data_IF_573843172670
#
_entry.id   IF_573843172670
#
_cell.length_a   1.000
_cell.length_b   1.000
_cell.length_c   1.000
_cell.angle_alpha   90.00
_cell.angle_beta   90.00
_cell.angle_gamma   90.00
#
_symmetry.space_group_name_H-M   'P 1'
#
loop_
_entity.id
_entity.type
_entity.pdbx_description
1 polymer ?
#
# COMPACT_ATOMS: atom_id res chain seq x y z
N UNK A 1 20.33 9.31 16.01
CA UNK A 1 20.68 9.09 14.01
C UNK A 1 20.17 9.92 12.98
N UNK A 2 21.37 10.37 12.59
CA UNK A 2 21.49 11.42 10.98
C UNK A 2 21.27 10.27 9.85
N UNK A 3 20.93 10.68 8.94
CA UNK A 3 19.75 10.37 7.23
C UNK A 3 21.26 9.57 7.04
N UNK A 4 22.82 10.21 6.75
CA UNK A 4 23.30 9.06 6.42
C UNK A 4 24.03 7.92 7.21
N UNK A 5 24.16 7.98 8.41
CA UNK A 5 24.14 7.09 9.40
C UNK A 5 22.88 5.93 8.79
N UNK A 6 21.59 6.39 8.64
CA UNK A 6 20.59 5.38 8.56
C UNK A 6 20.69 4.74 6.94
N UNK A 7 21.13 5.37 6.33
CA UNK A 7 21.59 5.02 4.86
C UNK A 7 22.84 4.03 4.88
N UNK A 8 23.60 3.96 6.16
CA UNK A 8 24.65 2.94 6.01
C UNK A 8 24.46 1.53 6.70
N UNK A 9 23.47 1.42 7.32
CA UNK A 9 23.15 0.00 7.22
C UNK A 9 22.67 -0.56 6.22
N UNK A 10 23.15 -2.14 6.57
CA UNK A 10 23.56 -2.80 5.14
C UNK A 10 22.46 -3.06 4.10
N UNK A 11 21.33 -3.34 4.94
CA UNK A 11 19.85 -3.76 4.05
C UNK A 11 18.89 -2.68 4.12
N UNK A 12 19.31 -1.47 4.35
CA UNK A 12 18.39 -0.44 4.26
C UNK A 12 18.26 0.03 2.82
N UNK A 13 19.25 0.45 2.45
CA UNK A 13 19.25 0.81 1.05
C UNK A 13 18.96 -0.30 0.18
N UNK A 14 18.83 -1.54 0.22
CA UNK A 14 17.77 -2.74 -0.50
C UNK A 14 16.51 -2.90 0.17
N UNK A 15 16.50 -2.57 1.40
CA UNK A 15 14.73 -2.09 1.58
C UNK A 15 14.15 -0.99 0.66
N UNK A 16 14.50 0.02 0.76
CA UNK A 16 14.25 1.38 -0.05
C UNK A 16 14.35 1.09 -1.63
N UNK A 17 15.21 0.73 -2.42
CA UNK A 17 14.87 0.58 -3.53
C UNK A 17 14.11 -0.65 -3.83
N UNK A 18 13.86 -1.47 -2.92
CA UNK A 18 12.59 -2.34 -3.32
C UNK A 18 11.24 -1.58 -3.25
N UNK A 19 11.66 -0.85 -2.37
CA UNK A 19 9.75 0.07 -1.90
C UNK A 19 9.63 1.05 -2.83
N UNK A 20 10.82 1.41 -3.59
CA UNK A 20 10.62 2.68 -4.89
C UNK A 20 10.16 1.45 -6.01
N UNK A 21 10.49 0.64 -6.17
CA UNK A 21 10.36 -0.42 -7.76
C UNK A 21 9.19 -0.65 -6.94
N UNK A 22 8.92 -1.31 -6.14
CA UNK A 22 7.05 -1.63 -6.03
C UNK A 22 6.09 -0.87 -6.11
N UNK A 23 6.62 0.48 -5.31
CA UNK A 23 5.70 1.45 -5.10
C UNK A 23 5.63 2.01 -6.68
N UNK A 24 6.54 1.98 -7.82
CA UNK A 24 6.27 2.91 -8.93
C UNK A 24 5.54 1.84 -9.89
N UNK A 25 5.50 0.30 -9.65
CA UNK A 25 4.22 0.06 -10.30
C UNK A 25 3.10 0.01 -9.27
N UNK A 26 2.85 0.16 -8.26
CA UNK A 26 1.71 0.91 -7.59
C UNK A 26 0.89 1.64 -8.17
N UNK A 27 1.60 2.81 -8.58
CA UNK A 27 1.66 3.76 -9.21
C UNK A 27 1.18 3.87 -10.10
N UNK A 28 1.37 2.61 -11.24
CA UNK A 28 0.47 2.40 -12.65
C UNK A 28 -0.51 1.65 -12.37
N UNK A 29 -0.39 0.91 -12.10
CA UNK A 29 -0.72 -0.57 -11.32
C UNK A 29 -2.67 -0.02 -11.47
N UNK A 30 -3.16 0.44 -11.01
CA UNK A 30 -4.95 0.58 -10.83
C UNK A 30 -4.82 1.85 -12.18
N UNK A 31 -4.31 2.15 -12.93
CA UNK A 31 -4.70 3.43 -13.80
C UNK A 31 -5.04 2.14 -14.68
N UNK A 32 -3.38 1.44 -15.34
CA UNK A 32 -3.54 0.67 -16.54
C UNK A 32 -4.60 -0.24 -16.56
N UNK A 33 -4.55 -1.17 -15.10
CA UNK A 33 -6.41 -1.97 -14.83
C UNK A 33 -7.33 -1.54 -15.13
N UNK A 34 -7.98 -0.06 -14.81
CA UNK A 34 -8.55 0.49 -15.37
C UNK A 34 -9.07 0.71 -16.38
N UNK A 35 -8.07 1.84 -17.05
CA UNK A 35 -8.32 1.77 -18.43
C UNK A 35 -8.30 0.22 -19.65
N UNK A 36 -7.55 -0.61 -18.61
CA UNK A 36 -7.04 -2.13 -19.76
C UNK A 36 -8.99 -2.71 -19.09
N UNK A 37 -9.14 -2.78 -17.84
CA UNK A 37 -11.06 -3.52 -18.08
C UNK A 37 -11.87 -2.88 -19.19
N UNK A 38 -11.94 -1.31 -18.75
CA UNK A 38 -12.81 -0.50 -19.99
C UNK A 38 -13.18 -0.36 -20.89
N UNK A 39 -11.69 -1.07 -21.16
CA UNK A 39 -11.32 -0.93 -23.01
C UNK A 39 -11.52 -2.36 -23.49
N UNK A 40 -12.57 -3.32 -22.52
CA UNK A 40 -12.47 -4.61 -23.08
C UNK A 40 -13.64 -4.87 -23.91
N UNK A 41 -13.83 -5.49 -24.37
CA UNK A 41 -15.74 -5.37 -25.12
C UNK A 41 -16.43 -5.46 -24.48
N UNK A 42 -16.12 -6.14 -23.09
CA UNK A 42 -17.01 -6.53 -22.24
C UNK A 42 -16.54 -5.49 -20.75
N UNK A 43 -16.12 -4.59 -21.22
CA UNK A 43 -15.76 -3.56 -20.54
C UNK A 43 -17.10 -2.65 -19.68
N UNK A 44 -17.06 -2.84 -18.40
CA UNK A 44 -17.70 -2.14 -18.03
C UNK A 44 -17.27 -1.18 -16.46
N UNK A 45 -17.93 -0.17 -15.82
CA UNK A 45 -17.37 0.11 -14.34
C UNK A 45 -18.00 -0.36 -13.49
N UNK A 46 -18.81 -1.38 -13.62
CA UNK A 46 -19.20 -2.28 -12.60
C UNK A 46 -18.35 -3.83 -12.36
N UNK A 47 -17.82 -4.26 -14.02
CA UNK A 47 -16.38 -4.67 -13.96
C UNK A 47 -15.62 -4.40 -13.09
N UNK A 48 -15.10 -3.20 -13.50
CA UNK A 48 -14.05 -2.69 -12.42
C UNK A 48 -13.97 -3.06 -11.09
N UNK A 49 -15.72 -2.27 -10.51
CA UNK A 49 -15.58 -1.86 -9.60
C UNK A 49 -16.03 -3.91 -8.67
N UNK A 50 -16.48 -4.55 -9.24
CA UNK A 50 -16.24 -5.90 -9.02
C UNK A 50 -14.57 -6.61 -8.58
N UNK A 51 -14.14 -6.26 -9.53
CA UNK A 51 -12.47 -6.68 -9.29
C UNK A 51 -11.70 -5.78 -8.37
N UNK A 52 -11.92 -4.73 -8.13
CA UNK A 52 -11.55 -3.89 -6.88
C UNK A 52 -11.91 -4.32 -5.31
N UNK A 53 -13.45 -4.71 -5.88
CA UNK A 53 -14.30 -4.76 -4.44
C UNK A 53 -13.48 -6.18 -4.29
N UNK A 54 -13.53 -7.34 -5.34
CA UNK A 54 -12.65 -8.40 -4.15
C UNK A 54 -11.65 -8.78 -4.31
N UNK A 55 -10.62 -8.10 -4.57
CA UNK A 55 -9.40 -7.57 -3.99
C UNK A 55 -9.47 -6.96 -2.68
N UNK A 56 -10.40 -6.16 -2.36
CA UNK A 56 -10.20 -5.48 -0.99
C UNK A 56 -11.01 -6.13 -0.07
N UNK A 57 -11.88 -7.16 0.00
CA UNK A 57 -12.54 -8.13 0.58
C UNK A 57 -11.88 -8.50 1.30
N UNK A 58 -11.08 -9.36 -0.26
CA UNK A 58 -10.32 -10.50 0.55
C UNK A 58 -9.08 -10.12 1.00
N UNK A 59 -8.62 -9.14 0.98
CA UNK A 59 -7.75 -8.45 1.97
C UNK A 59 -8.11 -7.99 3.30
N UNK A 60 -9.48 -7.39 2.87
CA UNK A 60 -9.72 -7.94 4.97
C UNK A 60 -10.11 -8.80 5.43
N UNK A 61 -10.35 -9.90 4.92
CA UNK A 61 -10.43 -10.90 5.43
C UNK A 61 -9.19 -12.16 5.96
N UNK A 62 -8.26 -11.61 5.16
CA UNK A 62 -6.61 -11.81 5.31
C UNK A 62 -5.90 -11.29 6.31
N UNK A 63 -6.45 -10.01 6.24
CA UNK A 63 -5.54 -9.28 6.85
C UNK A 63 -5.00 -9.39 8.54
N UNK A 64 -6.05 -10.08 9.46
CA UNK A 64 -5.52 -10.53 10.77
C UNK A 64 -4.92 -11.51 10.57
N UNK A 65 -5.16 -12.33 10.03
CA UNK A 65 -4.06 -13.79 9.15
C UNK A 65 -2.84 -13.38 9.35
N UNK A 66 -2.71 -12.22 8.23
CA UNK A 66 -1.77 -12.30 7.77
C UNK A 66 -0.19 -12.12 9.03
N UNK A 67 -0.55 -11.27 10.28
CA UNK A 67 0.35 -10.95 10.94
C UNK A 67 0.78 -12.02 12.04
N UNK A 68 0.13 -13.24 12.40
CA UNK A 68 0.14 -14.78 12.87
C UNK A 68 1.09 -15.29 11.63
N UNK A 69 0.49 -15.36 10.19
CA UNK A 69 1.22 -16.14 9.46
C UNK A 69 3.32 -15.18 9.58
N UNK A 70 3.12 -14.05 9.17
CA UNK A 70 3.72 -13.45 9.35
C UNK A 70 5.25 -13.51 10.62
N UNK A 71 4.44 -13.84 11.91
CA UNK A 71 5.49 -14.03 12.85
C UNK A 71 5.87 -15.35 13.22
N UNK A 72 4.67 -16.56 12.46
CA UNK A 72 5.13 -17.94 12.12
C UNK A 72 5.97 -18.33 11.16
N UNK A 73 6.42 -17.57 10.57
CA UNK A 73 7.14 -17.95 8.96
C UNK A 73 7.87 -17.36 8.77
N UNK A 74 8.31 -15.85 9.16
CA UNK A 74 9.42 -14.77 9.99
C UNK A 74 8.74 -13.75 8.48
N UNK A 75 8.79 -12.31 9.01
CA UNK A 75 8.30 -11.51 8.44
C UNK A 75 8.60 -10.99 7.30
N UNK A 76 9.95 -10.60 6.72
CA UNK A 76 10.73 -10.49 5.82
C UNK A 76 11.50 -11.36 4.50
N UNK A 77 10.86 -12.53 5.11
CA UNK A 77 10.63 -13.92 4.34
C UNK A 77 9.18 -14.10 3.80
N UNK A 78 7.91 -13.56 4.41
CA UNK A 78 6.70 -13.39 3.95
C UNK A 78 6.55 -12.55 2.89
N UNK A 79 6.97 -11.30 3.38
CA UNK A 79 7.26 -9.94 2.38
C UNK A 79 7.84 -10.35 1.13
N UNK A 80 9.09 -10.93 1.29
CA UNK A 80 8.90 -11.09 -0.13
C UNK A 80 8.93 -12.46 -0.77
N UNK A 81 8.27 -13.37 -0.30
CA UNK A 81 7.50 -14.30 -0.66
C UNK A 81 5.91 -13.66 -1.22
N UNK A 82 5.45 -12.94 -0.53
CA UNK A 82 4.07 -12.76 -1.18
C UNK A 82 4.19 -11.70 -2.50
N UNK A 83 5.08 -10.76 -2.28
CA UNK A 83 5.86 -10.04 -3.55
C UNK A 83 6.17 -10.79 -4.78
N UNK A 84 6.73 -11.33 -4.55
CA UNK A 84 7.14 -12.86 -6.09
C UNK A 84 5.68 -13.41 -6.23
N UNK A 85 5.46 -14.09 -5.26
CA UNK A 85 3.56 -14.68 -5.69
C UNK A 85 2.99 -13.75 -6.79
N UNK A 86 2.36 -12.38 -6.10
CA UNK A 86 1.79 -11.59 -6.88
C UNK A 86 2.17 -11.27 -8.05
N UNK A 87 3.53 -10.63 -8.26
CA UNK A 87 3.91 -10.63 -9.50
C UNK A 87 3.32 -11.64 -10.34
N UNK A 88 3.78 -12.91 -9.96
CA UNK A 88 3.58 -14.20 -10.60
C UNK A 88 2.05 -14.23 -11.24
N UNK A 89 1.37 -13.93 -10.26
CA UNK A 89 0.08 -14.12 -10.41
C UNK A 89 -0.67 -12.89 -11.55
N UNK A 90 -0.08 -11.90 -11.43
CA UNK A 90 -0.24 -10.53 -12.21
C UNK A 90 0.14 -11.16 -13.33
N UNK A 91 1.05 -11.49 -13.82
CA UNK A 91 1.72 -11.92 -15.04
C UNK A 91 0.51 -13.09 -15.91
N UNK A 92 -0.20 -13.54 -14.99
CA UNK A 92 -1.00 -14.62 -15.99
C UNK A 92 -2.25 -13.30 -16.32
N UNK A 93 -2.79 -12.26 -15.77
CA UNK A 93 -3.39 -11.14 -16.29
C UNK A 93 -2.94 -10.51 -17.36
N UNK A 94 -1.68 -10.19 -17.37
CA UNK A 94 -0.70 -9.26 -18.24
C UNK A 94 -1.28 -10.01 -19.60
N UNK A 95 -0.65 -12.03 -19.94
CA UNK A 95 -0.80 -12.94 -20.83
C UNK A 95 -2.48 -12.84 -21.17
N UNK A 96 -3.20 -12.50 -20.19
CA UNK A 96 -4.75 -12.22 -21.45
C UNK A 96 -4.96 -11.21 -21.79
N UNK A 97 -4.53 -10.16 -21.20
CA UNK A 97 -4.82 -9.11 -21.70
C UNK A 97 -3.77 -8.67 -23.19
N UNK A 98 -2.79 -9.07 -23.02
CA UNK A 98 -2.31 -9.64 -24.74
C UNK A 98 -3.04 -10.11 -25.43
N UNK A 99 -4.26 -10.72 -25.31
CA UNK A 99 -5.13 -11.17 -26.53
C UNK A 99 -6.41 -10.17 -26.70
N UNK A 100 -6.60 -9.28 -25.61
CA UNK A 100 -7.26 -8.67 -26.17
C UNK A 100 -8.42 -9.40 -25.27
N UNK A 101 -8.79 -10.13 -25.20
CA UNK A 101 -10.28 -10.62 -24.42
C UNK A 101 -9.60 -11.36 -22.95
N UNK A 102 -10.08 -10.28 -22.29
CA UNK A 102 -9.55 -11.38 -20.52
C UNK A 102 -11.00 -12.19 -19.84
N UNK A 103 -11.28 -13.01 -19.56
CA UNK A 103 -12.49 -13.82 -18.71
C UNK A 103 -12.10 -13.02 -17.75
N UNK A 104 -13.85 -12.63 -17.59
CA UNK A 104 -14.41 -12.07 -16.10
C UNK A 104 -13.85 -13.02 -14.90
N UNK A 105 -14.04 -14.22 -14.88
CA UNK A 105 -13.04 -15.15 -14.15
C UNK A 105 -12.09 -15.07 -13.44
N UNK A 106 -10.46 -14.69 -15.04
CA UNK A 106 -9.21 -14.57 -14.81
C UNK A 106 -8.95 -13.09 -13.83
N UNK A 107 -10.11 -12.31 -14.11
CA UNK A 107 -10.11 -11.06 -13.15
C UNK A 107 -10.30 -11.33 -12.09
N UNK A 108 -11.54 -11.59 -11.59
CA UNK A 108 -12.01 -11.81 -10.27
C UNK A 108 -10.63 -12.69 -9.31
N UNK A 109 -10.45 -14.11 -10.07
CA UNK A 109 -9.71 -14.72 -9.40
C UNK A 109 -7.83 -14.62 -8.94
N UNK A 110 -7.28 -13.33 -10.06
CA UNK A 110 -6.09 -13.28 -10.06
C UNK A 110 -6.29 -11.74 -8.60
N UNK A 111 -7.15 -10.84 -8.85
CA UNK A 111 -7.40 -9.95 -8.23
C UNK A 111 -7.60 -10.22 -6.46
N UNK A 112 -8.48 -11.26 -6.57
CA UNK A 112 -8.94 -12.41 -5.22
C UNK A 112 -7.28 -12.56 -4.50
N UNK A 113 -6.57 -13.03 -5.32
CA UNK A 113 -5.63 -13.78 -5.29
C UNK A 113 -4.50 -12.73 -4.34
N UNK A 114 -4.62 -11.53 -5.25
CA UNK A 114 -4.02 -10.57 -4.92
C UNK A 114 -4.18 -9.99 -3.69
N UNK A 115 -5.43 -9.79 -3.33
CA UNK A 115 -6.06 -9.01 -1.94
C UNK A 115 -5.42 -10.00 -1.13
N UNK A 116 -5.78 -11.60 -1.01
CA UNK A 116 -5.27 -12.26 0.01
C UNK A 116 -3.55 -12.01 0.14
N UNK A 117 -2.89 -12.21 -0.66
CA UNK A 117 -1.16 -11.92 -0.78
C UNK A 117 -1.17 -10.57 -0.29
N UNK A 118 -2.00 -9.40 -0.30
CA UNK A 118 -1.90 -7.95 0.82
C UNK A 118 -2.15 -7.75 1.49
N UNK A 119 -3.09 -8.96 2.28
CA UNK A 119 -3.34 -9.19 3.56
C UNK A 119 -2.25 -9.73 4.37
N UNK A 120 -1.77 -10.63 3.99
CA UNK A 120 -0.33 -10.76 4.60
C UNK A 120 0.84 -9.98 4.50
N UNK A 121 1.17 -9.59 3.20
CA UNK A 121 2.20 -8.77 3.29
C UNK A 121 2.28 -7.16 4.15
N UNK A 122 0.76 -6.72 4.08
CA UNK A 122 1.04 -5.20 5.37
C UNK A 122 1.48 -5.82 6.45
N UNK A 123 0.70 -6.63 7.10
CA UNK A 123 1.27 -7.10 8.57
C UNK A 123 2.65 -7.76 8.98
N UNK A 124 3.18 -8.13 8.05
CA UNK A 124 4.74 -8.68 7.58
C UNK A 124 5.58 -7.79 7.68
N UNK A 125 4.79 -6.57 6.07
CA UNK A 125 6.20 -5.38 6.23
C UNK A 125 5.96 -4.59 7.47
N UNK A 126 5.36 -4.38 8.57
CA UNK A 126 5.34 -3.74 9.53
C UNK A 126 6.40 -3.83 10.60
N UNK A 127 7.08 -5.02 10.53
CA UNK A 127 8.06 -5.54 11.47
C UNK A 127 9.27 -5.60 10.75
N UNK A 128 9.13 -5.12 8.99
CA UNK A 128 10.72 -5.53 8.40
C UNK A 128 11.78 -3.97 9.11
N UNK A 129 10.90 -2.93 8.85
CA UNK A 129 12.02 -1.51 9.23
C UNK A 129 12.32 -1.89 10.63
N UNK A 130 11.68 -2.41 11.42
CA UNK A 130 12.68 -2.36 12.95
C UNK A 130 13.55 -3.64 12.80
N UNK A 131 13.51 -4.40 11.80
CA UNK A 131 14.68 -5.50 11.78
C UNK A 131 15.57 -4.84 11.28
N UNK A 132 15.86 -3.64 10.11
CA UNK A 132 17.13 -3.52 9.49
C UNK A 132 17.11 -2.38 10.04
N UNK A 133 16.88 -1.40 10.95
CA UNK A 133 17.40 -0.40 11.46
C UNK A 133 16.83 -0.62 13.21
N UNK A 134 17.91 0.15 13.95
CA UNK A 134 17.98 0.30 15.45
C UNK A 134 16.64 0.96 15.75
N UNK A 135 16.65 1.39 16.97
CA UNK A 135 14.96 2.35 17.56
C UNK A 135 15.03 3.68 17.27
N UNK A 136 16.48 3.93 17.84
CA UNK A 136 17.04 5.40 17.33
C UNK A 136 17.10 5.80 15.93
N UNK A 137 16.93 4.50 15.14
CA UNK A 137 16.50 5.30 13.81
C UNK A 137 15.03 5.25 13.25
N UNK A 138 14.14 4.99 13.54
CA UNK A 138 13.24 4.17 12.91
C UNK A 138 11.70 5.52 12.90
N UNK A 139 11.86 6.36 13.55
CA UNK A 139 11.22 7.38 13.13
C UNK A 139 12.12 8.27 11.72
N UNK A 140 13.31 8.06 11.50
CA UNK A 140 13.54 8.79 10.29
C UNK A 140 13.73 7.29 9.42
N UNK A 141 14.22 6.72 9.57
CA UNK A 141 13.38 5.35 9.02
C UNK A 141 12.56 5.35 8.01
N UNK A 142 11.09 5.63 9.09
CA UNK A 142 9.75 5.52 8.38
C UNK A 142 9.78 6.92 7.44
N UNK A 143 10.35 8.06 8.14
CA UNK A 143 10.26 9.27 7.31
C UNK A 143 10.47 9.24 5.80
N UNK A 144 12.20 8.58 5.67
CA UNK A 144 12.64 7.99 4.50
C UNK A 144 11.35 7.03 3.46
N UNK A 145 11.38 6.16 4.19
CA UNK A 145 10.08 5.06 3.93
C UNK A 145 8.71 5.57 2.95
N UNK A 146 8.21 6.61 3.28
CA UNK A 146 7.15 7.54 3.15
C UNK A 146 7.82 7.97 2.07
N UNK A 147 9.07 8.87 2.07
CA UNK A 147 9.35 9.49 1.15
C UNK A 147 9.60 8.87 -0.36
N UNK A 148 10.50 7.47 -0.18
CA UNK A 148 10.58 6.63 -1.41
C UNK A 148 9.32 6.08 -1.93
N UNK A 149 8.46 5.78 -1.08
CA UNK A 149 7.01 5.25 -1.43
C UNK A 149 6.30 6.17 -2.31
N UNK A 150 6.33 7.35 -1.72
CA UNK A 150 5.72 8.11 -2.58
C UNK A 150 6.11 9.10 -3.86
N UNK A 151 7.37 8.53 -3.74
CA UNK A 151 7.92 9.41 -5.20
C UNK A 151 8.16 8.23 -5.70
N UNK A 152 8.00 6.85 -5.71
CA UNK A 152 7.83 5.39 -6.67
C UNK A 152 6.25 5.76 -6.97
N UNK A 153 5.27 6.30 -6.06
CA UNK A 153 4.01 6.11 -6.63
C UNK A 153 3.57 7.39 -7.88
N UNK A 154 4.11 8.39 -7.55
CA UNK A 154 3.90 9.55 -7.73
C UNK A 154 4.41 9.42 -9.58
N UNK A 155 5.52 8.98 -9.54
CA UNK A 155 6.30 8.57 -10.73
C UNK A 155 5.67 7.64 -11.43
N UNK A 156 5.55 6.16 -11.21
CA UNK A 156 4.78 5.41 -11.85
C UNK A 156 3.27 6.07 -12.29
N UNK A 157 2.46 6.65 -11.41
CA UNK A 157 1.05 7.30 -12.41
C UNK A 157 1.36 8.22 -13.16
N UNK A 158 2.20 9.49 -12.69
CA UNK A 158 3.10 10.13 -13.70
C UNK A 158 3.05 10.07 -14.93
N UNK A 159 3.60 8.46 -15.15
CA UNK A 159 4.13 8.18 -16.20
C UNK A 159 2.95 6.82 -16.97
N UNK A 160 2.31 6.63 -16.05
CA UNK A 160 1.09 5.80 -16.00
C UNK A 160 0.25 6.02 -18.20
N UNK A 161 0.07 7.02 -18.04
CA UNK A 161 -1.11 7.47 -19.09
C UNK A 161 0.34 7.16 -20.67
N UNK A 162 1.12 8.08 -20.58
CA UNK A 162 2.42 7.66 -21.42
C UNK A 162 2.53 6.21 -21.98
N UNK A 163 2.78 5.60 -20.89
CA UNK A 163 3.30 4.08 -21.03
C UNK A 163 1.96 3.44 -21.83
N UNK A 164 0.81 3.97 -21.27
CA UNK A 164 -0.64 2.83 -21.84
C UNK A 164 -0.42 3.35 -23.18
N UNK A 165 -0.27 4.50 -23.68
CA UNK A 165 -0.71 5.51 -25.01
C UNK A 165 0.30 4.82 -26.25
N UNK A 166 1.40 4.48 -25.75
CA UNK A 166 2.40 4.34 -26.53
C UNK A 166 2.67 2.52 -26.11
N UNK A 167 2.50 2.25 -25.13
CA UNK A 167 3.32 0.62 -25.31
C UNK A 167 2.01 -0.22 -24.86
N UNK A 168 0.85 0.30 -25.23
CA UNK A 168 -0.26 -0.22 -24.23
C UNK A 168 -0.25 -0.29 -22.79
N UNK A 169 -2.12 -1.26 -22.60
CA UNK A 169 -1.85 -1.57 -21.02
C UNK A 169 -1.30 -2.58 -20.95
N UNK A 170 -1.48 -3.73 -21.79
CA UNK A 170 -0.75 -5.40 -21.28
C UNK A 170 0.74 -4.88 -20.78
N UNK A 171 1.66 -4.14 -21.55
CA UNK A 171 3.14 -3.62 -21.39
C UNK A 171 3.16 -2.72 -19.90
N UNK A 172 2.12 -2.04 -19.55
CA UNK A 172 1.92 -1.24 -18.40
C UNK A 172 1.64 -2.11 -17.34
N UNK A 173 0.87 -3.09 -17.43
CA UNK A 173 0.99 -3.91 -16.24
C UNK A 173 2.04 -4.98 -16.43
N UNK A 174 2.42 -5.37 -16.97
CA UNK A 174 3.55 -6.16 -16.94
C UNK A 174 4.68 -5.67 -16.29
N UNK A 175 4.79 -4.36 -15.99
CA UNK A 175 6.19 -3.36 -15.45
C UNK A 175 5.85 -3.18 -14.30
N UNK A 176 4.25 -3.29 -13.82
CA UNK A 176 3.67 -3.44 -12.63
C UNK A 176 4.04 -4.60 -12.06
N UNK A 177 3.64 -5.73 -12.79
CA UNK A 177 3.94 -7.22 -12.49
C UNK A 177 5.54 -7.66 -11.98
N UNK A 178 6.20 -7.65 -12.65
CA UNK A 178 7.78 -6.98 -13.13
C UNK A 178 8.07 -6.59 -11.54
N UNK A 179 7.53 -5.57 -11.23
CA UNK A 179 8.30 -4.43 -10.16
C UNK A 179 7.86 -5.22 -8.90
N UNK A 180 6.57 -5.47 -8.50
CA UNK A 180 6.57 -7.19 -7.35
C UNK A 180 7.26 -8.13 -7.25
N UNK A 181 7.49 -8.62 -8.47
CA UNK A 181 8.69 -9.85 -8.59
C UNK A 181 9.83 -9.21 -8.31
N UNK A 182 10.40 -8.41 -8.45
CA UNK A 182 11.68 -8.02 -8.44
C UNK A 182 12.22 -7.65 -6.86
N UNK A 183 11.05 -6.75 -6.04
CA UNK A 183 10.86 -5.97 -5.03
C UNK A 183 10.66 -7.55 -3.95
N UNK A 184 10.24 -8.27 -4.42
CA UNK A 184 9.76 -9.82 -3.66
C UNK A 184 11.48 -10.38 -3.24
N UNK A 185 12.22 -10.34 -4.83
CA UNK A 185 13.71 -10.82 -4.55
C UNK A 185 14.54 -10.20 -3.40
N UNK A 186 14.41 -8.63 -3.87
CA UNK A 186 15.37 -8.13 -3.17
C UNK A 186 14.93 -8.00 -1.37
N UNK A 187 13.73 -8.25 -1.44
CA UNK A 187 13.21 -8.49 0.37
C UNK A 187 13.83 -9.57 0.12
N UNK A 188 13.63 -10.72 0.01
CA UNK A 188 14.06 -12.13 0.08
C UNK A 188 15.59 -12.81 0.57
N UNK A 189 15.97 -11.26 -0.04
CA UNK A 189 17.54 -11.56 0.27
C UNK A 189 17.97 -11.78 1.61
N UNK A 190 17.34 -10.65 2.28
CA UNK A 190 17.75 -10.54 3.89
C UNK A 190 16.21 -11.01 4.81
N UNK A 191 15.86 -11.89 3.67
CA UNK A 191 15.03 -13.02 4.97
C UNK A 191 15.04 -13.76 6.29
N UNK A 192 16.37 -13.53 6.77
CA UNK A 192 17.03 -14.06 8.11
C UNK A 192 17.25 -13.69 9.18
N UNK A 193 16.74 -11.89 8.67
CA UNK A 193 16.71 -10.77 10.16
C UNK A 193 15.55 -10.79 10.62
N UNK A 194 14.83 -11.55 9.89
CA UNK A 194 12.96 -11.80 10.65
C UNK A 194 13.17 -12.93 11.23
N UNK A 195 13.90 -13.90 11.65
CA UNK A 195 13.59 -15.38 11.97
C UNK A 195 12.18 -16.34 12.44
N UNK A 196 11.78 -17.19 11.98
CA UNK A 196 10.79 -17.43 12.77
C UNK A 196 10.87 -17.65 14.09
N UNK A 197 9.35 -17.21 14.86
CA UNK A 197 9.34 -17.48 16.19
C UNK A 197 9.17 -19.35 16.02
N UNK A 198 10.08 -19.16 17.33
CA UNK A 198 10.08 -20.76 18.31
C UNK A 198 8.42 -21.43 17.88
N UNK A 199 8.36 -22.49 17.91
CA UNK A 199 6.97 -22.81 17.77
C UNK A 199 6.18 -22.93 18.72
N UNK A 200 4.85 -22.24 18.19
CA UNK A 200 3.82 -21.76 19.30
C UNK A 200 3.17 -23.52 19.11
N UNK A 201 2.52 -24.22 20.00
CA UNK A 201 2.04 -25.18 20.00
C UNK A 201 0.07 -25.12 20.06
N UNK A 202 0.03 -23.54 19.71
CA UNK A 202 -1.41 -23.08 19.84
C UNK A 202 -2.22 -23.17 18.13
N UNK A 203 -3.01 -23.36 17.97
CA UNK A 203 -3.50 -23.09 17.07
C UNK A 203 -3.49 -21.67 16.53
N UNK A 204 -3.33 -21.54 15.34
CA UNK A 204 -3.40 -20.18 14.49
C UNK A 204 -5.10 -18.90 15.31
N UNK A 205 -5.79 -19.98 15.11
CA UNK A 205 -6.77 -19.28 15.41
C UNK A 205 -7.14 -19.13 16.96
N UNK A 206 -6.10 -19.21 18.51
CA UNK A 206 -6.11 -19.34 19.22
C UNK A 206 -4.80 -17.90 19.84
N UNK A 207 -3.96 -18.16 18.79
CA UNK A 207 -3.24 -16.93 18.92
C UNK A 207 -3.58 -15.43 18.51
N UNK A 208 -4.63 -15.45 17.21
CA UNK A 208 -5.59 -14.37 17.23
C UNK A 208 -6.23 -14.05 18.29
N UNK A 209 -7.15 -15.06 18.47
CA UNK A 209 -7.85 -14.85 19.83
C UNK A 209 -7.37 -14.07 20.79
N UNK A 210 -6.38 -14.99 21.27
CA UNK A 210 -5.83 -13.83 22.83
C UNK A 210 -4.84 -12.48 22.42
N UNK A 211 -4.48 -12.45 20.78
CA UNK A 211 -4.18 -10.95 20.37
C UNK A 211 -5.34 -10.00 20.76
N UNK A 212 -6.00 -10.33 20.35
CA UNK A 212 -7.94 -9.07 20.44
C UNK A 212 -8.01 -9.09 21.67
N UNK A 213 -8.26 -9.78 22.42
CA UNK A 213 -8.18 -9.75 23.71
C UNK A 213 -7.28 -8.94 24.57
N UNK A 214 -5.93 -9.15 24.50
CA UNK A 214 -4.98 -7.93 24.28
C UNK A 214 -4.95 -7.18 24.10
N UNK A 215 -5.65 -6.69 22.55
CA UNK A 215 -5.96 -5.09 22.08
C UNK A 215 -6.79 -4.88 22.72
N UNK A 216 -8.19 -5.44 23.40
CA UNK A 216 -9.42 -5.08 24.06
C UNK A 216 -8.80 -4.69 25.73
N UNK A 217 -7.33 -4.89 25.58
CA UNK A 217 -7.69 -4.91 27.21
C UNK A 217 -7.14 -3.34 27.17
N UNK A 218 -6.50 -2.68 26.33
CA UNK A 218 -6.10 -1.16 26.42
C UNK A 218 -6.71 -0.43 25.71
N UNK A 219 -8.03 0.09 26.30
CA UNK A 219 -8.80 0.89 26.06
C UNK A 219 -8.61 2.32 25.25
N UNK A 220 -7.48 3.28 25.73
CA UNK A 220 -6.80 3.61 25.12
C UNK A 220 -6.19 3.66 23.12
N UNK A 221 -5.90 2.31 23.56
CA UNK A 221 -5.77 2.40 21.92
C UNK A 221 -6.87 1.57 21.21
N UNK A 222 -7.52 1.18 21.35
CA UNK A 222 -9.12 0.96 20.90
C UNK A 222 -10.09 2.07 20.24
N UNK A 223 -10.11 3.44 21.54
CA UNK A 223 -10.05 4.55 21.06
C UNK A 223 -9.65 5.21 19.89
N UNK A 224 -8.02 5.22 19.78
CA UNK A 224 -7.61 5.53 18.54
C UNK A 224 -7.98 5.04 17.99
N UNK A 225 -7.45 3.80 17.48
CA UNK A 225 -7.98 2.65 16.75
C UNK A 225 -9.67 3.45 15.66
N UNK A 226 -10.02 3.20 16.62
CA UNK A 226 -11.22 3.79 16.22
C UNK A 226 -11.85 4.84 15.67
N UNK A 227 -11.24 6.11 16.39
CA UNK A 227 -11.17 7.37 16.06
C UNK A 227 -10.67 7.89 14.76
N UNK A 228 -9.17 7.03 14.73
CA UNK A 228 -8.74 7.27 13.55
C UNK A 228 -9.40 6.61 12.14
N UNK A 229 -9.62 5.39 12.21
CA UNK A 229 -10.39 4.40 11.56
C UNK A 229 -11.69 5.62 10.94
N UNK A 230 -12.38 5.89 11.94
CA UNK A 230 -13.68 7.07 10.82
C UNK A 230 -12.72 7.93 10.66
N UNK A 231 -11.96 8.88 11.11
CA UNK A 231 -11.59 9.66 10.11
C UNK A 231 -11.17 9.75 8.68
N UNK A 232 -9.93 8.20 8.63
CA UNK A 232 -9.80 7.70 7.55
C UNK A 232 -10.53 7.20 6.47
N UNK A 233 -12.10 6.98 7.05
CA UNK A 233 -13.19 6.65 6.36
C UNK A 233 -14.10 7.87 5.36
N UNK A 234 -13.76 8.99 6.45
CA UNK A 234 -14.47 10.45 6.44
C UNK A 234 -13.75 10.48 5.04
N UNK A 235 -12.42 10.49 5.40
CA UNK A 235 -11.30 11.46 4.37
C UNK A 235 -11.56 10.64 3.27
N UNK A 236 -11.57 9.38 3.09
CA UNK A 236 -11.36 8.32 1.89
C UNK A 236 -12.91 9.04 1.07
N UNK A 237 -14.35 9.14 1.70
CA UNK A 237 -15.43 9.41 1.41
C UNK A 237 -15.51 10.94 0.92
N UNK A 238 -14.54 11.99 1.13
CA UNK A 238 -14.74 12.86 0.77
C UNK A 238 -13.73 13.24 -0.14
N UNK A 239 -12.14 12.16 -0.09
CA UNK A 239 -11.60 12.33 -1.61
C UNK A 239 -11.78 11.81 -2.75
N UNK A 240 -12.28 10.41 -2.80
CA UNK A 240 -12.37 9.40 -3.33
C UNK A 240 -13.80 9.66 -4.15
N UNK A 241 -14.63 10.66 -3.88
CA UNK A 241 -16.23 10.48 -4.10
C UNK A 241 -16.59 11.85 -4.10
N UNK A 242 -16.82 12.61 -3.01
CA UNK A 242 -17.27 14.19 -2.92
C UNK A 242 -17.15 15.03 -3.91
N UNK A 243 -15.45 15.08 -3.10
CA UNK A 243 -14.68 15.57 -4.19
C UNK A 243 -14.43 16.26 -4.98
N UNK A 244 -14.19 15.14 -6.03
CA UNK A 244 -14.33 14.79 -7.60
C UNK A 244 -15.48 14.96 -8.15
N UNK A 245 -17.10 14.53 -7.19
CA UNK A 245 -18.36 15.54 -7.99
C UNK A 245 -18.84 16.66 -7.80
N UNK A 246 -18.30 17.45 -6.64
CA UNK A 246 -18.31 19.11 -6.58
C UNK A 246 -17.36 19.68 -7.15
N UNK A 247 -15.79 18.83 -7.87
CA UNK A 247 -15.47 19.60 -8.82
C UNK A 247 -16.00 19.73 -10.18
N UNK A 248 -16.50 18.48 -10.70
CA UNK A 248 -17.64 18.41 -11.74
C UNK A 248 -19.22 18.90 -11.85
N UNK A 249 -19.49 19.26 -10.84
CA UNK A 249 -20.70 19.91 -10.74
C UNK A 249 -20.55 21.72 -10.97
N UNK A 250 -19.20 22.00 -9.85
CA UNK A 250 -19.22 23.44 -9.46
C UNK A 250 -17.77 23.95 -9.95
N UNK A 251 -17.31 23.19 -10.35
CA UNK A 251 -15.83 23.62 -10.74
C UNK A 251 -15.38 23.20 -12.17
N UNK A 252 -14.41 23.60 -12.99
CA UNK A 252 -13.78 22.87 -14.01
C UNK A 252 -12.98 21.14 -14.40
N UNK A 253 -14.30 20.49 -13.26
CA UNK A 253 -14.03 19.42 -13.68
C UNK A 253 -12.89 18.46 -12.82
N UNK A 254 -12.50 17.50 -13.81
CA UNK A 254 -11.05 16.88 -13.69
C UNK A 254 -9.86 17.98 -13.70
N UNK A 255 -9.62 19.19 -14.03
CA UNK A 255 -8.81 19.93 -14.28
C UNK A 255 -8.95 20.66 -12.48
N UNK A 256 -9.95 21.32 -12.02
CA UNK A 256 -9.80 21.77 -10.76
C UNK A 256 -9.60 20.71 -9.54
N UNK A 257 -10.00 19.10 -10.16
CA UNK A 257 -9.68 18.39 -9.04
C UNK A 257 -8.04 17.95 -8.88
N UNK A 258 -7.34 17.73 -10.09
CA UNK A 258 -6.46 17.78 -10.36
C UNK A 258 -5.31 18.55 -9.71
N UNK A 259 -5.76 19.72 -9.90
CA UNK A 259 -4.93 21.17 -8.54
C UNK A 259 -5.31 20.48 -6.97
N UNK A 260 -6.10 20.01 -6.48
CA UNK A 260 -6.58 19.87 -5.36
C UNK A 260 -5.12 18.77 -4.97
N UNK A 261 -5.16 17.51 -5.91
CA UNK A 261 -4.86 16.54 -5.58
C UNK A 261 -2.98 17.09 -5.86
N UNK A 262 -2.57 17.81 -6.97
CA UNK A 262 -1.45 18.36 -6.91
C UNK A 262 -0.43 18.81 -5.73
N UNK A 263 -1.86 19.75 -5.17
CA UNK A 263 -1.04 20.41 -3.44
C UNK A 263 -1.36 19.70 -2.50
N UNK A 264 -2.09 18.42 -2.62
CA UNK A 264 -1.94 17.31 -1.30
C UNK A 264 -0.57 16.69 -1.46
N UNK A 265 -0.12 16.38 -2.62
CA UNK A 265 0.60 15.46 -2.84
C UNK A 265 2.23 16.42 -2.48
N UNK A 266 2.02 17.74 -2.85
CA UNK A 266 3.17 18.30 -2.19
C UNK A 266 3.46 18.39 -0.57
N UNK A 267 2.06 18.81 -0.41
CA UNK A 267 1.55 18.90 1.26
C UNK A 267 2.57 17.12 1.75
N UNK A 268 2.32 16.13 1.00
CA UNK A 268 2.77 14.66 1.67
C UNK A 268 4.38 14.66 1.79
N UNK A 269 5.21 15.67 0.46
CA UNK A 269 6.22 15.60 0.48
C UNK A 269 7.32 16.21 1.45
N UNK A 270 6.45 17.68 1.73
CA UNK A 270 7.12 18.68 2.63
C UNK A 270 6.61 18.14 3.85
N UNK A 271 5.48 17.06 4.46
CA UNK A 271 5.42 17.03 5.95
C UNK A 271 6.30 15.32 6.00
N UNK A 272 6.69 14.43 5.03
CA UNK A 272 7.56 13.91 5.10
C UNK A 272 8.98 14.31 5.39
N UNK A 273 9.61 15.91 4.73
CA UNK A 273 10.80 15.60 4.68
C UNK A 273 10.69 16.97 6.34
N UNK A 274 9.86 17.64 6.59
CA UNK A 274 9.86 18.04 7.98
C UNK A 274 9.61 16.35 9.13
N UNK A 275 9.30 15.81 8.65
CA UNK A 275 9.09 14.48 10.13
C UNK A 275 10.50 13.79 9.87
N UNK A 276 11.68 14.21 9.26
CA UNK A 276 12.88 13.52 9.09
C UNK A 276 13.71 14.46 10.24
N UNK A 277 13.35 15.72 10.35
CA UNK A 277 13.64 17.02 10.97
C UNK A 277 13.26 16.68 12.74
N UNK A 278 11.49 17.05 12.81
CA UNK A 278 11.00 17.17 13.98
C UNK A 278 10.97 16.16 14.28
N UNK A 279 11.29 15.98 15.85
CA UNK A 279 10.85 14.64 17.04
C UNK A 279 10.11 15.47 18.27
N UNK A 280 8.80 15.21 17.73
CA UNK A 280 7.56 15.81 18.60
C UNK A 280 7.61 14.50 20.02
N UNK A 281 7.82 15.59 21.37
CA UNK A 281 7.96 14.68 22.92
C UNK A 281 7.21 13.42 23.03
N UNK A 282 5.85 13.77 22.59
CA UNK A 282 4.75 13.06 22.35
C UNK A 282 3.89 12.70 21.40
N UNK A 283 4.58 11.72 20.62
CA UNK A 283 4.54 11.45 18.86
C UNK A 283 2.43 11.34 18.63
N UNK A 284 2.02 10.41 19.76
CA UNK A 284 0.54 9.95 19.58
C UNK A 284 -0.36 11.08 19.41
N UNK A 285 -0.01 12.13 20.75
CA UNK A 285 -0.87 13.10 20.51
C UNK A 285 -0.55 14.81 19.42
N UNK A 286 0.39 14.24 18.74
CA UNK A 286 0.63 15.17 18.13
C UNK A 286 0.09 14.77 16.72
N UNK A 287 0.33 13.17 16.37
CA UNK A 287 -1.01 13.18 15.06
C UNK A 287 -2.07 12.99 14.98
N UNK A 288 -3.00 13.14 16.64
CA UNK A 288 -4.07 13.29 16.95
C UNK A 288 -4.62 14.59 16.74
N UNK A 289 -3.44 15.78 17.08
CA UNK A 289 -3.72 17.22 16.58
C UNK A 289 -3.49 17.06 15.43
N UNK A 290 -2.28 17.01 14.45
CA UNK A 290 -2.39 17.31 13.14
C UNK A 290 -2.84 16.75 12.24
N UNK A 291 -3.79 16.01 12.84
CA UNK A 291 -4.53 15.65 11.90
C UNK A 291 -6.54 16.04 11.74
N UNK A 292 -6.28 16.64 13.09
CA UNK A 292 -7.44 17.95 13.11
C UNK A 292 -7.84 18.94 11.71
N UNK A 293 -6.78 19.35 10.96
CA UNK A 293 -6.95 19.94 10.28
C UNK A 293 -7.54 19.14 8.91
N UNK A 294 -8.01 17.55 8.73
CA UNK A 294 -8.24 16.88 7.77
C UNK A 294 -9.90 17.20 8.06
N UNK A 295 -9.93 17.48 9.28
CA UNK A 295 -11.76 17.57 9.72
C UNK A 295 -12.15 18.94 9.43
N UNK A 296 -11.21 20.07 9.28
CA UNK A 296 -11.45 21.39 8.25
C UNK A 296 -12.09 20.99 6.92
N UNK A 297 -10.81 20.55 6.38
CA UNK A 297 -10.88 19.63 5.23
C UNK A 297 -12.21 19.18 4.64
N UNK A 298 -12.66 18.17 5.24
CA UNK A 298 -13.77 17.30 4.92
C UNK A 298 -15.20 18.16 4.79
N UNK A 299 -15.01 19.54 6.08
CA UNK A 299 -15.93 19.82 6.53
C UNK A 299 -16.48 20.90 5.54
N UNK A 300 -15.72 21.55 4.82
CA UNK A 300 -15.66 22.62 3.59
C UNK A 300 -16.26 21.59 2.70
N UNK A 301 -15.96 20.70 2.05
CA UNK A 301 -16.22 19.60 0.69
C UNK A 301 -18.30 19.49 1.17
#
# INVERSE_FOLDING_TARGET
MQTKEVLAHKYVKRLFLARFISNYGNGMGPIALAFGILGLPNGSANLLGLTLGITTVLFLIMAPFGGVIADKYGRARMVGLTDMAAGLILFVQVAYFTTGNVPIAVLLIVNGCFGILWGIFWPAFSGVIPAVLPEAGLQKGNALNSLVTNSGMISGAASAGFLIDTFGVSVTLGIDAASFFISGILIFTFRHLTPRAQHSENAMIDDLRHGWQVFLSFRWIVIIVAAFSFIVMCWAAAENVLGPLIALEHFNGAKSWSYVITAESIGLVVGSLIAIKVKPKYPMRFLMLSSFPITFYIAAL
#
